data_IF_713084578541
#
_entry.id   IF_713084578541
#
_cell.length_a   1.000
_cell.length_b   1.000
_cell.length_c   1.000
_cell.angle_alpha   90.00
_cell.angle_beta   90.00
_cell.angle_gamma   90.00
#
_symmetry.space_group_name_H-M   'P 1'
#
loop_
_entity.id
_entity.type
_entity.pdbx_description
1 polymer ?
#
# COMPACT_ATOMS: atom_id res chain seq x y z
N UNK A 1 -12.29 5.76 -8.40
CA UNK A 1 -11.09 6.12 -7.08
C UNK A 1 -11.62 5.92 -5.79
N UNK A 2 -11.41 5.40 -5.09
CA UNK A 2 -11.47 4.85 -3.58
C UNK A 2 -11.56 5.89 -2.67
N UNK A 3 -13.15 6.22 -2.23
CA UNK A 3 -12.38 6.96 -1.04
C UNK A 3 -12.37 6.10 -0.23
N UNK A 4 -11.37 7.02 0.60
CA UNK A 4 -10.78 6.32 1.67
C UNK A 4 -10.89 7.01 3.23
N UNK A 5 -11.21 6.37 4.21
CA UNK A 5 -11.40 7.01 5.41
C UNK A 5 -10.54 6.52 6.59
N UNK A 6 -10.94 7.22 7.16
CA UNK A 6 -9.96 6.93 8.73
C UNK A 6 -11.20 6.21 9.91
N UNK A 7 -11.13 5.02 10.21
CA UNK A 7 -12.24 4.64 11.07
C UNK A 7 -11.23 4.72 12.55
N UNK A 8 -12.12 5.13 13.44
CA UNK A 8 -11.76 5.46 14.69
C UNK A 8 -12.41 4.48 15.83
N UNK A 9 -11.35 3.41 16.10
CA UNK A 9 -12.49 2.49 17.00
C UNK A 9 -13.27 2.63 18.56
N UNK A 10 -12.86 3.85 18.85
CA UNK A 10 -13.59 4.78 20.26
C UNK A 10 -15.46 5.39 18.88
N UNK A 11 -15.91 4.80 20.03
CA UNK A 11 -17.36 4.99 19.39
C UNK A 11 -17.56 6.70 18.97
N UNK A 12 -17.13 6.84 20.21
CA UNK A 12 -17.41 9.00 20.14
C UNK A 12 -16.73 9.48 19.44
N UNK A 13 -16.00 8.82 18.57
CA UNK A 13 -15.15 9.98 17.34
C UNK A 13 -15.60 8.80 15.75
N UNK A 14 -16.06 10.17 15.51
CA UNK A 14 -16.77 9.52 13.74
C UNK A 14 -15.33 9.08 12.55
N UNK A 15 -15.58 8.60 12.14
CA UNK A 15 -15.08 8.23 10.64
C UNK A 15 -14.71 9.57 9.98
N UNK A 16 -13.39 9.56 9.91
CA UNK A 16 -12.81 10.61 9.16
C UNK A 16 -12.69 10.50 7.59
N UNK A 17 -13.18 11.89 6.42
CA UNK A 17 -12.48 11.20 4.71
C UNK A 17 -11.47 11.41 4.27
N UNK A 18 -10.42 10.80 3.67
CA UNK A 18 -8.95 10.72 3.61
C UNK A 18 -9.27 11.22 2.04
N UNK A 19 -9.81 12.32 1.85
CA UNK A 19 -10.34 13.13 0.29
C UNK A 19 -8.53 13.07 -0.11
N UNK A 20 -8.48 13.68 -1.78
CA UNK A 20 -6.89 13.45 -2.38
C UNK A 20 -6.99 15.07 -1.76
N UNK A 21 -5.16 15.48 -1.35
CA UNK A 21 -4.68 16.47 -0.53
C UNK A 21 -4.09 15.69 0.51
N UNK A 22 -3.89 16.69 1.47
CA UNK A 22 -3.31 16.89 3.03
C UNK A 22 -4.40 17.08 4.42
N UNK A 23 -3.96 16.00 5.03
CA UNK A 23 -5.18 16.09 6.16
C UNK A 23 -3.68 15.97 7.36
N UNK A 24 -3.98 17.11 7.86
CA UNK A 24 -3.38 17.07 9.15
C UNK A 24 -4.27 16.70 10.93
N UNK A 25 -3.66 15.57 11.63
CA UNK A 25 -4.52 15.07 12.72
C UNK A 25 -3.73 16.05 13.88
N UNK A 26 -4.34 16.69 15.04
CA UNK A 26 -3.75 16.97 15.97
C UNK A 26 -4.56 16.42 16.65
N UNK A 27 -3.96 16.65 18.39
CA UNK A 27 -4.38 16.31 19.73
C UNK A 27 -5.62 17.29 20.49
N UNK A 28 -7.03 16.88 20.85
CA UNK A 28 -7.72 18.11 21.16
C UNK A 28 -8.59 17.47 22.23
N UNK A 29 -8.31 18.18 23.09
CA UNK A 29 -8.98 16.98 24.48
C UNK A 29 -8.88 15.47 24.50
N UNK A 30 -7.97 15.15 24.32
CA UNK A 30 -7.52 13.63 23.57
C UNK A 30 -8.02 12.56 22.68
N UNK A 31 -8.62 13.78 21.96
CA UNK A 31 -9.10 13.08 20.41
C UNK A 31 -8.38 13.55 19.16
N UNK A 32 -8.33 12.62 18.41
CA UNK A 32 -7.73 12.99 16.88
C UNK A 32 -8.36 13.90 15.94
N UNK A 33 -7.98 15.26 16.17
CA UNK A 33 -8.85 15.83 15.00
C UNK A 33 -8.27 16.57 14.02
N UNK A 34 -8.95 16.61 12.87
CA UNK A 34 -8.13 17.31 11.84
C UNK A 34 -8.33 18.98 11.95
N UNK A 35 -6.86 19.26 11.76
CA UNK A 35 -6.27 20.73 12.25
C UNK A 35 -5.86 21.76 10.93
N UNK A 36 -5.78 23.04 10.92
CA UNK A 36 -5.75 23.86 9.72
C UNK A 36 -4.20 24.05 9.71
N UNK A 37 -3.62 24.55 8.12
CA UNK A 37 -2.51 24.44 7.67
C UNK A 37 -2.07 25.06 8.45
N UNK A 38 -0.58 24.68 8.82
CA UNK A 38 0.17 25.32 9.83
C UNK A 38 0.11 25.67 11.18
N UNK A 39 -1.25 24.92 11.69
CA UNK A 39 -1.16 24.66 13.47
C UNK A 39 -0.38 23.33 13.70
N UNK A 40 -0.16 22.74 14.97
CA UNK A 40 0.62 22.32 15.70
C UNK A 40 -0.24 20.73 15.17
N UNK A 41 0.56 19.84 14.22
CA UNK A 41 -0.07 18.36 14.33
C UNK A 41 0.89 17.80 14.61
N UNK A 42 0.26 16.34 15.01
CA UNK A 42 0.67 14.72 15.20
C UNK A 42 1.62 13.77 14.19
N UNK A 43 0.06 13.80 13.59
CA UNK A 43 -0.05 13.21 11.91
C UNK A 43 -0.38 14.07 10.85
N UNK A 44 0.01 13.89 10.02
CA UNK A 44 -0.31 14.55 8.56
C UNK A 44 -0.29 12.85 7.47
N UNK A 45 -1.48 13.20 6.69
CA UNK A 45 -1.79 12.50 5.46
C UNK A 45 -1.69 13.47 4.19
N UNK A 46 -0.83 12.38 3.73
CA UNK A 46 -1.03 13.02 2.41
C UNK A 46 -1.63 12.26 0.91
N UNK A 47 -2.95 11.52 0.31
CA UNK A 47 -2.92 11.33 -0.30
C UNK A 47 -3.19 11.98 -1.47
N UNK A 48 -2.67 11.32 -2.84
CA UNK A 48 -2.09 11.59 -3.94
C UNK A 48 -2.58 10.33 -5.06
N UNK A 49 -2.14 10.71 -6.05
CA UNK A 49 -2.63 9.91 -7.65
C UNK A 49 -1.17 8.37 -6.80
N UNK A 50 -0.40 8.74 -6.49
CA UNK A 50 0.99 7.79 -6.21
C UNK A 50 0.70 7.15 -4.90
N UNK A 51 -0.06 7.34 -3.86
CA UNK A 51 -0.77 6.54 -2.66
C UNK A 51 -0.91 7.62 -1.76
N UNK A 52 -1.42 6.78 -0.55
CA UNK A 52 -1.30 7.59 1.09
C UNK A 52 -0.01 7.55 1.80
N UNK A 53 0.55 8.50 1.94
CA UNK A 53 1.59 8.60 2.63
C UNK A 53 1.13 9.27 3.99
N UNK A 54 1.35 8.86 5.53
CA UNK A 54 2.01 9.73 6.59
C UNK A 54 2.96 10.17 7.24
N UNK A 55 2.65 11.14 7.58
CA UNK A 55 3.89 11.97 8.04
C UNK A 55 3.59 11.56 9.46
N UNK A 56 4.57 11.67 10.70
CA UNK A 56 4.72 11.73 11.89
C UNK A 56 5.48 12.61 12.24
N UNK A 57 4.84 13.30 13.58
CA UNK A 57 5.57 14.23 14.25
C UNK A 57 7.03 14.13 14.90
N UNK A 58 8.37 14.63 15.32
CA UNK A 58 8.94 14.37 16.30
C UNK A 58 8.17 13.83 17.69
N UNK A 59 9.02 12.98 18.23
CA UNK A 59 8.62 12.40 20.11
C UNK A 59 6.63 11.91 19.59
N UNK A 60 6.06 11.74 18.69
CA UNK A 60 4.97 10.67 18.32
C UNK A 60 5.14 9.35 17.99
N UNK A 61 4.57 8.28 19.11
CA UNK A 61 4.76 6.97 18.52
C UNK A 61 3.86 6.72 17.84
N UNK A 62 4.32 6.27 16.11
CA UNK A 62 3.04 5.76 15.75
C UNK A 62 3.86 4.13 15.27
N UNK A 63 2.47 3.22 15.28
CA UNK A 63 2.83 1.92 14.90
C UNK A 63 1.71 1.63 13.88
N UNK A 64 2.45 1.15 12.33
CA UNK A 64 1.75 0.52 11.31
C UNK A 64 1.65 -0.82 11.10
N UNK A 65 0.73 -1.89 11.69
CA UNK A 65 0.54 -3.13 12.07
C UNK A 65 1.65 -3.53 12.94
N UNK A 66 1.66 -2.73 14.02
CA UNK A 66 3.03 -3.03 14.59
C UNK A 66 4.21 -2.61 14.15
N UNK A 67 4.33 -2.37 13.68
CA UNK A 67 5.84 -1.74 13.17
C UNK A 67 5.53 -0.17 13.86
N UNK A 68 7.05 0.23 14.10
CA UNK A 68 6.87 1.51 14.57
C UNK A 68 7.48 2.35 13.22
N UNK A 69 7.19 3.69 12.71
CA UNK A 69 6.76 4.62 11.84
C UNK A 69 8.11 5.83 12.93
N UNK A 70 8.90 6.36 12.01
CA UNK A 70 9.57 7.64 12.81
C UNK A 70 9.33 8.51 12.12
N UNK A 71 9.36 8.88 11.10
CA UNK A 71 8.67 9.93 10.39
C UNK A 71 7.51 9.67 8.87
N UNK A 72 8.26 8.73 8.28
CA UNK A 72 7.41 8.43 6.51
C UNK A 72 6.51 7.29 7.05
N UNK A 73 6.01 6.91 6.06
CA UNK A 73 5.53 5.57 5.70
C UNK A 73 4.88 5.71 4.66
N UNK A 74 4.62 4.99 3.80
CA UNK A 74 3.14 4.60 2.90
C UNK A 74 2.64 3.50 3.08
N UNK A 75 0.80 3.99 2.80
CA UNK A 75 -0.10 3.08 4.08
C UNK A 75 -0.77 2.57 2.76
N UNK A 76 -1.62 1.80 2.93
CA UNK A 76 -2.27 1.07 1.75
C UNK A 76 -4.10 1.26 3.28
N UNK A 77 -4.91 0.06 2.38
CA UNK A 77 -6.63 0.12 2.49
C UNK A 77 -6.32 -0.87 2.99
N UNK A 78 -6.68 -1.17 4.47
CA UNK A 78 -6.84 -2.00 5.40
C UNK A 78 -5.77 -2.08 6.33
N UNK A 79 -4.66 -1.08 6.52
CA UNK A 79 -4.20 -0.56 7.34
C UNK A 79 -4.43 -0.21 8.45
N UNK A 80 -3.92 -1.09 9.96
CA UNK A 80 -3.90 -0.44 11.26
C UNK A 80 -2.85 0.51 11.94
N UNK A 81 -3.09 1.43 12.38
CA UNK A 81 -2.76 2.43 12.64
C UNK A 81 -2.88 2.64 14.23
N UNK A 82 -1.83 2.31 15.00
CA UNK A 82 -1.41 3.14 16.50
C UNK A 82 -1.11 3.94 16.72
N UNK A 83 -1.70 5.05 17.14
CA UNK A 83 -1.47 6.70 17.59
C UNK A 83 -1.18 7.32 18.91
N UNK A 84 -0.29 6.24 19.83
CA UNK A 84 -0.72 6.88 21.12
C UNK A 84 -1.90 6.14 21.40
N UNK A 85 -2.80 6.61 22.26
CA UNK A 85 -4.04 6.03 22.35
C UNK A 85 -5.19 5.33 21.72
N UNK A 86 -4.78 5.70 20.14
CA UNK A 86 -5.64 6.01 19.00
C UNK A 86 -5.63 4.75 18.56
N UNK A 87 -6.36 4.13 17.93
CA UNK A 87 -6.75 2.85 17.04
C UNK A 87 -7.44 2.88 16.05
N UNK A 88 -6.79 3.21 14.91
CA UNK A 88 -7.37 3.87 13.52
C UNK A 88 -7.04 2.93 12.22
N UNK A 89 -8.29 2.53 11.69
CA UNK A 89 -7.97 1.56 10.81
C UNK A 89 -8.03 2.56 9.33
N UNK A 90 -7.26 2.96 7.82
CA UNK A 90 -7.46 3.26 6.65
C UNK A 90 -8.67 2.27 6.33
N UNK A 91 -9.45 2.37 5.73
CA UNK A 91 -10.49 1.63 5.01
C UNK A 91 -10.87 2.42 3.85
N UNK A 92 -10.82 1.71 2.78
CA UNK A 92 -12.12 2.25 1.28
C UNK A 92 -13.40 1.74 1.93
N UNK A 93 -13.76 2.21 2.13
CA UNK A 93 -15.69 2.12 2.10
C UNK A 93 -16.16 1.45 0.58
N UNK A 94 -15.76 -0.14 0.91
CA UNK A 94 -16.25 -0.42 -0.23
C UNK A 94 -17.20 -0.01 -0.46
N UNK A 95 -17.37 0.46 -1.71
CA UNK A 95 -18.71 0.26 -2.58
C UNK A 95 -19.28 -0.57 -2.55
N UNK A 96 -21.16 -0.76 -2.70
CA UNK A 96 -21.76 -1.99 -2.54
C UNK A 96 -21.64 -2.62 -3.82
N UNK A 97 -20.44 -3.01 -4.04
CA UNK A 97 -19.76 -3.97 -5.16
C UNK A 97 -20.60 -5.77 -5.01
N UNK A 98 -21.56 -5.75 -4.94
CA UNK A 98 -22.05 -7.08 -4.89
C UNK A 98 -22.31 -7.54 -6.57
N UNK A 99 -21.88 -8.45 -6.68
CA UNK A 99 -21.28 -9.03 -8.52
C UNK A 99 -22.93 -8.67 -8.79
N UNK A 100 -24.26 -8.32 -8.27
CA UNK A 100 -25.28 -8.07 -8.88
C UNK A 100 -25.07 -6.53 -9.40
N UNK A 101 -24.47 -5.48 -9.14
CA UNK A 101 -24.27 -4.52 -10.50
C UNK A 101 -23.87 -4.98 -11.67
N UNK A 102 -24.35 -4.67 -12.66
CA UNK A 102 -23.56 -5.27 -14.32
C UNK A 102 -22.43 -4.67 -14.16
N UNK A 103 -21.89 -6.08 -14.62
CA UNK A 103 -20.46 -6.02 -14.98
C UNK A 103 -20.29 -5.19 -15.72
N UNK A 104 -18.62 -4.35 -15.88
CA UNK A 104 -18.87 -3.60 -16.93
C UNK A 104 -18.69 -3.85 -18.82
N UNK A 105 -18.94 -3.27 -19.64
CA UNK A 105 -19.16 -3.75 -20.39
C UNK A 105 -17.37 -4.66 -20.70
N UNK A 106 -17.70 -5.81 -21.56
CA UNK A 106 -16.51 -6.39 -21.64
C UNK A 106 -14.87 -5.37 -22.06
N UNK A 107 -14.04 -5.43 -21.74
CA UNK A 107 -12.73 -4.68 -22.21
C UNK A 107 -12.96 -5.14 -23.40
N UNK A 108 -12.39 -4.18 -24.32
CA UNK A 108 -12.28 -4.67 -25.58
C UNK A 108 -11.25 -4.86 -25.97
N UNK A 109 -10.45 -6.05 -26.00
CA UNK A 109 -9.59 -7.14 -26.82
C UNK A 109 -8.24 -6.99 -25.88
N UNK A 110 -8.09 -6.34 -24.81
CA UNK A 110 -6.99 -6.51 -23.68
C UNK A 110 -7.06 -7.03 -22.07
N UNK A 111 -6.84 -8.46 -22.15
CA UNK A 111 -6.73 -9.08 -20.82
C UNK A 111 -5.65 -8.48 -19.91
N UNK A 112 -6.23 -7.88 -18.59
CA UNK A 112 -5.34 -6.82 -17.51
C UNK A 112 -4.71 -7.71 -16.74
N UNK A 113 -3.16 -7.72 -17.27
CA UNK A 113 -1.96 -8.27 -15.98
C UNK A 113 -2.52 -7.77 -14.69
N UNK A 114 -3.46 -8.56 -14.25
CA UNK A 114 -3.76 -8.51 -12.67
C UNK A 114 -2.81 -9.75 -12.25
N UNK A 115 -1.52 -9.24 -11.18
CA UNK A 115 -1.09 -10.11 -10.20
C UNK A 115 -1.47 -9.89 -8.56
N UNK A 116 -1.35 -11.27 -8.03
CA UNK A 116 -1.63 -10.61 -6.59
C UNK A 116 -0.38 -11.25 -6.16
N UNK A 117 -0.06 -9.97 -5.60
CA UNK A 117 1.56 -9.76 -4.59
C UNK A 117 1.40 -10.18 -3.21
N UNK A 118 2.46 -11.59 -2.60
CA UNK A 118 2.05 -11.01 -1.59
C UNK A 118 3.03 -10.31 -0.73
N UNK A 119 2.85 -9.18 0.67
CA UNK A 119 3.10 -8.17 0.94
C UNK A 119 3.13 -8.89 2.46
N UNK A 120 3.08 -9.67 2.88
CA UNK A 120 3.29 -10.35 4.46
C UNK A 120 3.37 -11.94 4.45
N UNK A 121 3.85 -12.74 5.41
CA UNK A 121 3.95 -13.78 5.92
C UNK A 121 4.62 -14.35 4.70
N UNK A 122 4.50 -16.02 4.69
CA UNK A 122 5.49 -16.64 3.99
C UNK A 122 5.64 -16.44 2.51
N UNK A 123 4.10 -15.73 2.10
CA UNK A 123 4.41 -15.38 0.65
C UNK A 123 4.61 -13.81 0.16
N UNK A 124 5.18 -13.06 1.15
CA UNK A 124 6.37 -11.79 1.17
C UNK A 124 6.67 -11.96 -0.17
N UNK A 125 6.58 -10.74 -1.26
CA UNK A 125 7.54 -10.85 -2.62
C UNK A 125 7.25 -11.86 -3.62
N UNK A 126 6.55 -12.75 -3.50
CA UNK A 126 5.92 -13.85 -4.37
C UNK A 126 4.45 -13.03 -5.19
N UNK A 127 4.22 -13.18 -6.28
CA UNK A 127 3.32 -12.35 -7.04
C UNK A 127 2.86 -13.91 -8.00
N UNK A 128 1.60 -13.82 -8.32
CA UNK A 128 0.63 -14.65 -8.51
C UNK A 128 -0.35 -14.30 -9.86
N UNK A 129 0.26 -14.55 -10.56
CA UNK A 129 -0.85 -13.91 -11.93
C UNK A 129 -1.93 -14.78 -12.24
N UNK A 130 -3.04 -13.46 -12.51
CA UNK A 130 -4.16 -13.83 -12.33
C UNK A 130 -4.85 -13.87 -14.03
N UNK A 131 -4.39 -14.73 -14.61
CA UNK A 131 -4.58 -15.56 -15.83
C UNK A 131 -5.66 -16.46 -16.06
N UNK A 132 -5.84 -17.13 -14.90
CA UNK A 132 -6.65 -18.20 -15.11
C UNK A 132 -7.31 -18.14 -13.40
N UNK A 133 -8.48 -18.51 -12.94
CA UNK A 133 -8.77 -19.12 -11.53
C UNK A 133 -7.97 -19.14 -10.44
N UNK A 134 -7.73 -18.03 -9.74
CA UNK A 134 -7.26 -18.29 -8.50
C UNK A 134 -7.58 -19.27 -7.47
N UNK A 135 -7.41 -20.17 -7.20
CA UNK A 135 -8.43 -20.97 -5.89
C UNK A 135 -7.18 -20.88 -4.96
N UNK A 136 -7.72 -19.89 -3.52
CA UNK A 136 -6.65 -19.89 -2.33
C UNK A 136 -7.50 -20.77 -1.09
N UNK A 137 -6.31 -21.82 -0.68
CA UNK A 137 -6.98 -22.52 0.67
C UNK A 137 -5.47 -23.79 0.64
N UNK A 138 -6.02 -24.11 1.73
CA UNK A 138 -4.98 -25.38 2.32
C UNK A 138 -4.76 -26.97 1.49
N UNK A 139 -5.42 -27.00 0.52
CA UNK A 139 -5.57 -28.16 0.02
C UNK A 139 -4.67 -28.03 -1.21
N UNK A 140 -3.96 -28.85 -1.76
CA UNK A 140 -3.03 -29.04 -3.03
C UNK A 140 -2.64 -28.91 -4.08
N UNK A 141 -4.19 -29.07 -4.54
CA UNK A 141 -4.66 -28.37 -5.90
C UNK A 141 -4.42 -26.86 -5.81
N UNK A 142 -4.60 -26.09 -4.63
CA UNK A 142 -5.09 -24.45 -4.55
C UNK A 142 -3.84 -23.74 -5.22
N UNK A 143 -4.26 -23.31 -6.46
CA UNK A 143 -3.34 -22.10 -7.06
C UNK A 143 -2.30 -21.40 -6.10
N UNK A 144 -3.15 -20.84 -4.57
CA UNK A 144 -1.97 -20.44 -3.45
C UNK A 144 -2.66 -21.43 -2.53
N UNK A 145 -1.46 -22.09 -2.26
CA UNK A 145 -2.02 -22.99 -0.95
C UNK A 145 -1.42 -22.29 0.15
N UNK A 146 -2.32 -22.29 1.02
CA UNK A 146 -1.59 -21.26 2.51
C UNK A 146 -2.22 -22.49 2.93
N UNK A 147 -1.21 -23.30 4.32
CA UNK A 147 -1.53 -23.80 5.24
C UNK A 147 -1.94 -23.04 6.34
N UNK A 148 -2.42 -23.67 7.52
CA UNK A 148 -3.04 -22.88 8.31
C UNK A 148 -4.20 -23.94 8.76
N UNK A 149 -4.78 -24.16 10.49
CA UNK A 149 -6.21 -24.28 10.69
C UNK A 149 -7.14 -23.29 10.26
N UNK A 150 -7.07 -22.46 10.41
CA UNK A 150 -7.94 -20.95 9.96
C UNK A 150 -8.27 -21.17 8.33
N UNK A 151 -7.44 -22.05 8.09
CA UNK A 151 -7.70 -22.04 6.11
C UNK A 151 -8.35 -23.20 5.89
N UNK A 152 -9.43 -23.06 5.20
CA UNK A 152 -10.15 -24.05 4.52
C UNK A 152 -9.51 -24.81 3.45
N UNK A 153 -9.93 -26.17 2.79
CA UNK A 153 -9.12 -26.63 1.75
C UNK A 153 -9.60 -25.53 0.94
N UNK A 154 -10.78 -25.70 0.16
CA UNK A 154 -10.96 -24.35 -0.71
C UNK A 154 -11.52 -22.86 0.02
N UNK A 155 -10.93 -22.01 0.36
CA UNK A 155 -11.10 -21.11 1.08
C UNK A 155 -11.42 -19.79 0.44
N UNK A 156 -10.77 -19.55 -0.74
CA UNK A 156 -11.57 -18.52 -1.61
C UNK A 156 -11.27 -18.74 -3.19
N UNK A 157 -11.67 -17.92 -4.27
CA UNK A 157 -11.52 -18.41 -4.98
C UNK A 157 -10.87 -16.59 -6.13
N UNK A 158 -9.73 -16.19 -6.82
CA UNK A 158 -10.31 -15.07 -7.50
C UNK A 158 -10.14 -15.38 -8.58
N UNK A 159 -11.23 -14.77 -9.40
CA UNK A 159 -11.88 -14.94 -11.23
C UNK A 159 -11.44 -14.21 -12.25
N UNK A 160 -10.88 -14.24 -13.12
CA UNK A 160 -11.41 -12.60 -14.17
C UNK A 160 -12.49 -12.99 -15.03
N UNK A 161 -13.68 -11.93 -14.65
CA UNK A 161 -14.65 -11.72 -15.71
C UNK A 161 -14.56 -10.35 -16.14
N UNK A 162 -14.54 -10.15 -17.36
CA UNK A 162 -14.67 -9.41 -18.43
C UNK A 162 -13.46 -8.10 -17.96
N UNK A 163 -12.14 -8.79 -17.51
CA UNK A 163 -10.89 -7.98 -17.24
C UNK A 163 -11.17 -7.60 -15.96
N UNK A 164 -12.30 -7.81 -15.21
CA UNK A 164 -12.29 -7.32 -13.36
C UNK A 164 -11.90 -8.51 -12.78
N UNK A 165 -11.37 -8.39 -11.50
CA UNK A 165 -10.98 -9.60 -10.68
C UNK A 165 -12.33 -9.65 -9.77
N UNK A 166 -12.87 -10.98 -9.90
CA UNK A 166 -14.19 -11.02 -8.98
C UNK A 166 -13.48 -11.72 -7.74
N UNK A 167 -13.68 -11.49 -6.26
CA UNK A 167 -13.42 -12.61 -5.08
C UNK A 167 -14.80 -13.12 -4.73
N UNK A 168 -14.69 -14.40 -4.88
CA UNK A 168 -15.76 -15.26 -3.84
C UNK A 168 -14.97 -16.31 -2.83
N UNK A 169 -15.52 -15.95 -1.51
CA UNK A 169 -14.92 -16.19 -0.22
C UNK A 169 -16.18 -17.44 -0.11
N UNK A 170 -15.85 -18.90 -0.02
CA UNK A 170 -16.05 -20.27 0.26
C UNK A 170 -16.41 -20.31 1.77
N UNK A 171 -15.43 -20.25 2.27
CA UNK A 171 -15.10 -20.26 3.82
C UNK A 171 -15.36 -19.07 5.05
N UNK A 172 -15.32 -17.84 4.56
CA UNK A 172 -15.32 -16.44 5.28
C UNK A 172 -13.93 -16.40 5.76
N UNK A 173 -13.96 -15.24 6.56
CA UNK A 173 -13.12 -15.02 7.64
C UNK A 173 -12.02 -14.00 6.28
N UNK A 174 -12.15 -13.88 5.30
CA UNK A 174 -11.62 -13.04 4.05
C UNK A 174 -11.56 -11.29 3.78
N UNK A 175 -10.30 -11.05 4.88
CA UNK A 175 -10.80 -9.44 4.59
C UNK A 175 -10.16 -8.98 2.96
N UNK A 176 -10.94 -7.62 2.82
CA UNK A 176 -10.61 -6.84 1.87
C UNK A 176 -10.68 -5.34 2.52
N UNK A 177 -9.46 -5.15 2.23
CA UNK A 177 -8.94 -3.16 2.23
C UNK A 177 -9.24 -3.47 4.63
N UNK A 178 -8.99 -4.82 4.93
CA UNK A 178 -9.72 -4.44 6.65
C UNK A 178 -10.75 -4.88 7.08
N UNK A 179 -12.09 -4.85 5.69
CA UNK A 179 -13.23 -4.93 6.12
C UNK A 179 -13.26 -6.48 5.57
N UNK A 180 -14.34 -7.62 6.53
CA UNK A 180 -14.66 -9.18 6.59
C UNK A 180 -15.84 -8.93 5.12
N UNK A 181 -15.26 -9.57 4.08
CA UNK A 181 -15.91 -9.60 2.90
C UNK A 181 -16.58 -11.45 2.15
N UNK A 182 -17.33 -11.43 1.46
CA UNK A 182 -17.95 -12.95 1.13
C UNK A 182 -17.41 -12.55 -0.14
N UNK A 183 -17.89 -11.56 -0.96
CA UNK A 183 -17.88 -11.74 -2.73
C UNK A 183 -17.43 -9.99 -2.81
N UNK A 184 -16.49 -9.74 -3.63
CA UNK A 184 -16.34 -8.29 -4.14
C UNK A 184 -15.34 -8.81 -5.90
N UNK A 185 -15.77 -7.15 -6.19
CA UNK A 185 -15.04 -7.26 -7.52
C UNK A 185 -13.83 -6.13 -7.00
N UNK A 186 -12.51 -6.89 -6.93
CA UNK A 186 -11.10 -6.20 -6.77
C UNK A 186 -10.48 -5.17 -7.51
N UNK A 187 -10.55 -4.12 -7.67
CA UNK A 187 -9.48 -3.24 -8.11
C UNK A 187 -7.74 -3.13 -7.82
N UNK A 188 -6.97 -3.15 -8.61
CA UNK A 188 -5.78 -2.87 -8.79
C UNK A 188 -5.48 -1.88 -7.38
N UNK A 189 -4.66 -1.62 -6.49
CA UNK A 189 -4.68 -1.69 -5.22
C UNK A 189 -5.24 -1.95 -3.70
N UNK A 190 -5.97 -2.63 -3.81
CA UNK A 190 -6.76 -3.53 -2.95
C UNK A 190 -5.90 -4.56 -2.36
N UNK A 191 -6.36 -4.27 -1.16
CA UNK A 191 -5.21 -5.57 -0.12
C UNK A 191 -6.35 -6.61 0.38
N UNK A 192 -6.09 -7.86 0.07
CA UNK A 192 -6.50 -9.22 1.02
C UNK A 192 -6.34 -9.72 1.97
N UNK A 193 -6.94 -9.87 2.93
CA UNK A 193 -6.09 -10.51 4.08
C UNK A 193 -6.82 -12.18 4.31
N UNK A 194 -5.88 -12.93 4.51
CA UNK A 194 -6.34 -14.43 4.99
C UNK A 194 -5.82 -15.01 6.06
N UNK A 195 -6.68 -15.39 7.36
CA UNK A 195 -5.92 -15.84 8.53
C UNK A 195 -5.05 -15.11 8.90
N UNK A 196 -4.98 -13.94 9.25
CA UNK A 196 -4.69 -12.03 9.79
C UNK A 196 -3.17 -12.14 9.31
N UNK A 197 -2.42 -13.34 9.19
CA UNK A 197 -0.75 -13.27 8.82
C UNK A 197 -0.49 -13.24 7.22
N UNK A 198 -1.20 -13.62 6.15
CA UNK A 198 -1.71 -13.59 4.99
C UNK A 198 -1.74 -12.41 4.53
N UNK A 199 -0.66 -11.46 4.07
CA UNK A 199 -1.76 -10.12 2.81
C UNK A 199 -0.91 -10.13 1.90
N UNK A 200 -2.06 -10.30 0.88
CA UNK A 200 -2.17 -9.41 -0.36
C UNK A 200 -2.54 -8.76 -1.06
N UNK A 201 -1.49 -8.01 -2.22
CA UNK A 201 -2.18 -6.68 -2.85
C UNK A 201 -2.61 -7.21 -4.27
N UNK A 202 -3.54 -6.95 -4.91
CA UNK A 202 -4.10 -6.61 -5.81
C UNK A 202 -3.28 -5.62 -6.77
N UNK A 203 -2.19 -6.15 -7.50
CA UNK A 203 -1.97 -5.06 -8.40
C UNK A 203 -1.96 -5.17 -9.62
N UNK A 204 -1.78 -4.16 -10.66
CA UNK A 204 -1.98 -4.31 -12.68
C UNK A 204 -2.36 -3.11 -12.66
N UNK A 205 -2.18 -3.00 -14.61
CA UNK A 205 -3.18 -2.09 -15.03
C UNK A 205 -4.11 -2.02 -15.39
N UNK A 206 -5.69 -2.17 -14.98
CA UNK A 206 -6.71 -1.84 -15.99
C UNK A 206 -6.16 -1.20 -17.00
N UNK A 207 -6.35 -1.64 -18.47
CA UNK A 207 -6.75 -0.68 -19.54
C UNK A 207 -7.41 0.58 -19.20
N UNK A 208 -6.79 1.50 -19.17
CA UNK A 208 -7.96 3.17 -19.22
C UNK A 208 -8.41 2.55 -20.62
N UNK A 209 -9.70 2.78 -20.31
CA UNK A 209 -10.38 3.78 -21.54
C UNK A 209 -10.05 4.62 -21.99
N UNK A 210 -9.54 4.82 -23.11
CA UNK A 210 -8.36 6.17 -23.65
C UNK A 210 -9.63 6.78 -23.31
N UNK A 211 -9.61 7.95 -22.32
CA UNK A 211 -9.94 9.05 -22.08
C UNK A 211 -9.31 9.74 -23.37
N UNK A 212 -9.33 10.08 -24.75
CA UNK A 212 -8.72 10.96 -25.59
C UNK A 212 -9.69 12.00 -24.66
N UNK A 213 -8.04 12.99 -24.58
CA UNK A 213 -8.09 14.51 -23.91
C UNK A 213 -8.68 14.84 -25.40
N UNK A 214 -10.13 16.18 -24.32
CA UNK A 214 -10.65 16.88 -25.46
C UNK A 214 -9.24 17.55 -26.29
N UNK A 215 -9.48 17.22 -27.77
CA UNK A 215 -8.32 18.06 -28.49
C UNK A 215 -9.12 19.41 -28.58
N UNK A 216 -8.39 19.69 -27.00
CA UNK A 216 -8.92 21.61 -27.28
C UNK A 216 -7.74 22.22 -28.26
N UNK A 217 -8.17 22.55 -29.58
CA UNK A 217 -7.22 23.24 -30.54
C UNK A 217 -6.53 24.36 -30.15
N UNK A 218 -6.46 24.67 -29.06
CA UNK A 218 -5.50 26.15 -28.47
C UNK A 218 -4.28 25.56 -27.67
N UNK A 219 -4.01 24.32 -27.51
CA UNK A 219 -2.44 24.08 -27.13
C UNK A 219 -1.36 23.36 -27.95
N UNK A 220 -1.38 23.62 -28.78
CA UNK A 220 -0.81 23.49 -30.09
C UNK A 220 0.28 24.53 -30.09
N UNK A 221 0.66 25.83 -29.64
CA UNK A 221 1.43 26.82 -29.56
C UNK A 221 2.46 27.24 -28.62
N UNK A 222 2.66 26.21 -27.92
CA UNK A 222 3.46 26.41 -26.40
C UNK A 222 4.60 24.77 -26.55
N UNK A 223 5.20 24.56 -27.58
CA UNK A 223 6.04 23.38 -27.55
C UNK A 223 7.65 23.80 -28.29
N UNK A 224 8.16 25.05 -27.34
CA UNK A 224 9.40 25.50 -27.46
C UNK A 224 9.87 26.01 -26.34
N UNK A 225 10.45 25.41 -25.66
CA UNK A 225 11.30 25.56 -24.46
C UNK A 225 11.36 24.07 -23.31
N UNK A 226 12.78 23.62 -24.39
CA UNK A 226 13.42 22.35 -24.34
C UNK A 226 14.65 22.86 -23.36
N UNK A 227 13.94 22.94 -21.82
CA UNK A 227 14.78 22.97 -20.79
C UNK A 227 15.29 21.71 -20.47
N UNK A 228 16.58 21.53 -20.89
CA UNK A 228 17.38 20.44 -20.77
C UNK A 228 17.92 20.68 -18.66
N UNK A 229 17.05 19.96 -17.53
CA UNK A 229 17.60 19.83 -16.19
C UNK A 229 18.96 18.95 -16.30
N UNK A 230 19.89 19.53 -16.46
CA UNK A 230 21.13 19.00 -16.28
C UNK A 230 20.53 18.11 -14.83
N UNK A 231 20.79 16.71 -14.73
CA UNK A 231 20.75 16.33 -12.96
C UNK A 231 22.20 16.27 -12.72
N UNK A 232 22.77 17.59 -12.36
CA UNK A 232 24.01 17.23 -11.10
C UNK A 232 23.82 15.94 -10.46
N UNK A 233 24.77 15.40 -10.34
CA UNK A 233 25.24 14.02 -9.87
C UNK A 233 26.02 14.57 -8.33
N UNK A 234 25.10 14.94 -7.59
CA UNK A 234 25.74 15.33 -5.90
C UNK A 234 25.83 13.89 -5.18
N UNK A 235 26.58 12.84 -5.52
CA UNK A 235 26.79 11.44 -4.51
C UNK A 235 28.56 11.36 -4.34
N UNK A 236 29.22 11.63 -5.38
CA UNK A 236 30.74 11.19 -5.14
C UNK A 236 31.27 11.96 -4.37
N UNK A 237 30.90 12.51 -3.51
CA UNK A 237 31.87 13.40 -2.37
C UNK A 237 31.11 13.14 -0.93
N UNK A 238 30.71 12.42 -0.73
CA UNK A 238 30.67 11.82 0.85
C UNK A 238 30.84 10.26 1.14
N UNK A 239 31.78 9.48 -0.50
CA UNK A 239 32.47 8.26 0.23
C UNK A 239 33.83 8.54 0.26
N UNK A 240 34.54 9.89 0.19
CA UNK A 240 36.32 10.15 0.24
C UNK A 240 36.50 9.68 1.85
N UNK A 241 36.02 10.59 3.02
CA UNK A 241 36.12 9.77 4.30
C UNK A 241 35.86 8.24 4.50
N UNK A 242 35.18 7.54 3.69
CA UNK A 242 34.83 6.15 4.28
C UNK A 242 35.86 5.79 3.74
N UNK A 243 36.72 6.22 2.23
CA UNK A 243 37.98 5.03 1.89
C UNK A 243 38.87 5.44 3.22
N UNK A 244 39.20 6.92 3.46
CA UNK A 244 40.35 6.95 4.21
C UNK A 244 39.80 6.44 5.97
N UNK A 245 39.11 6.34 6.22
CA UNK A 245 38.36 5.59 7.55
C UNK A 245 38.85 4.13 7.42
N UNK A 246 38.71 3.64 6.14
CA UNK A 246 38.87 2.10 5.86
C UNK A 246 40.26 1.75 5.57
N UNK A 247 41.43 2.57 4.83
CA UNK A 247 42.88 2.90 4.68
C UNK A 247 43.29 3.13 6.33
N UNK A 248 42.96 3.97 7.48
CA UNK A 248 43.27 3.40 8.70
C UNK A 248 42.73 2.81 9.28
N UNK A 249 41.82 2.06 9.49
CA UNK A 249 41.83 0.51 10.24
C UNK A 249 42.42 -0.06 9.84
N UNK A 250 42.94 -0.60 7.92
CA UNK A 250 43.26 -1.59 7.68
C UNK A 250 45.27 -1.39 7.94
N UNK A 251 45.38 -0.12 8.05
CA UNK A 251 47.20 0.11 8.73
C UNK A 251 47.39 -0.01 10.15
N UNK A 252 45.92 0.36 10.66
CA UNK A 252 46.20 0.01 12.41
C UNK A 252 46.36 -1.39 12.51
N UNK A 253 45.57 -1.93 11.72
CA UNK A 253 45.26 -3.43 12.01
C UNK A 253 47.05 -3.86 11.80
N UNK A 254 47.16 -3.73 10.32
CA UNK A 254 48.86 -4.12 9.72
C UNK A 254 49.53 -3.81 10.49
N UNK A 255 49.61 -3.05 11.38
CA UNK A 255 50.56 -2.78 12.75
C UNK A 255 50.45 -3.38 13.48
N UNK A 256 49.09 -3.36 14.43
CA UNK A 256 48.93 -4.48 15.10
C UNK A 256 49.20 -6.20 14.86
N UNK A 257 48.89 -6.31 14.07
CA UNK A 257 49.76 -7.77 13.31
C UNK A 257 51.14 -7.86 13.43
N UNK A 258 52.30 -6.92 12.95
CA UNK A 258 53.32 -6.86 12.70
C UNK A 258 54.00 -6.46 14.19
N UNK A 259 53.63 -6.14 14.66
CA UNK A 259 54.07 -5.17 16.30
C UNK A 259 53.73 -5.81 17.56
N UNK A 260 51.91 -6.49 17.46
CA UNK A 260 51.18 -6.87 18.21
C UNK A 260 51.46 -8.40 18.61
N UNK A 261 52.54 -8.82 18.17
CA UNK A 261 52.97 -10.58 18.39
C UNK A 261 54.17 -10.63 19.30
N UNK A 262 54.67 -9.38 20.17
CA UNK A 262 55.91 -9.60 20.80
C UNK A 262 55.76 -9.18 21.94
#
# INVERSE_FOLDING_TARGET
>A
MSDLRLHFHNPQQPDLPLALGMLSLGSQAGALVPVEAGAPWLIQFCNDRRGVWMAVAEGVGVHVNGRPVQKLVMLRAGDNLHIGSHHVLLYSPTDNRAPNGELAPPFAGVCPRLILRGVSGPYHGRSFCLQRPCVVGSAAEATLRIEGEAIAPRHATISIHNGQALLHSTAGGVQLNGRPVREAILHPGDQLVFSRLHRFVLEGSLPSAVQTPPISPEAAAQSTAKTAVTAKQTGAQRASWLLATALLLASALALLLVFGAH
#
